data_IF_267484271891
#
_entry.id   IF_267484271891
#
_cell.length_a   1.000
_cell.length_b   1.000
_cell.length_c   1.000
_cell.angle_alpha   90.00
_cell.angle_beta   90.00
_cell.angle_gamma   90.00
#
_symmetry.space_group_name_H-M   'P 1'
#
loop_
_entity.id
_entity.type
_entity.pdbx_description
1 polymer ?
#
# COMPACT_ATOMS: atom_id res chain seq x y z
N UNK A 1 -22.35 1.87 -20.87
CA UNK A 1 -22.28 0.25 -19.92
C UNK A 1 -22.49 0.46 -18.78
N UNK A 2 -24.02 -0.43 -17.94
CA UNK A 2 -23.56 -0.70 -16.66
C UNK A 2 -22.97 -1.90 -16.28
N UNK A 3 -21.99 -1.94 -15.48
CA UNK A 3 -20.96 -3.11 -15.13
C UNK A 3 -21.98 -4.12 -14.86
N UNK A 4 -21.71 -5.59 -14.92
CA UNK A 4 -22.19 -6.81 -14.65
C UNK A 4 -21.79 -7.11 -13.04
N UNK A 5 -21.05 -7.01 -12.67
CA UNK A 5 -20.20 -7.18 -11.52
C UNK A 5 -21.21 -6.56 -10.55
N UNK A 6 -20.97 -7.73 -9.15
CA UNK A 6 -21.60 -7.38 -8.07
C UNK A 6 -20.44 -6.76 -7.24
N UNK A 7 -21.30 -5.22 -6.68
CA UNK A 7 -20.17 -4.65 -5.40
C UNK A 7 -20.35 -5.29 -3.93
N UNK A 8 -18.94 -4.78 -3.29
CA UNK A 8 -17.56 -4.60 -3.67
C UNK A 8 -17.19 -4.95 -4.71
N UNK A 9 -16.73 -4.58 -5.55
CA UNK A 9 -15.08 -5.26 -6.56
C UNK A 9 -14.15 -5.11 -6.02
N UNK A 10 -13.65 -6.63 -5.40
CA UNK A 10 -12.52 -6.63 -5.25
C UNK A 10 -11.41 -7.19 -5.69
N UNK A 11 -10.26 -6.54 -6.30
CA UNK A 11 -8.86 -6.75 -7.30
C UNK A 11 -7.98 -6.54 -6.28
N UNK A 12 -6.83 -7.45 -6.91
CA UNK A 12 -5.39 -7.47 -6.97
C UNK A 12 -4.74 -7.16 -7.68
N UNK A 13 -3.49 -6.54 -7.89
CA UNK A 13 -2.31 -6.54 -9.18
C UNK A 13 -1.15 -6.59 -8.72
N UNK A 14 -0.62 -6.94 -9.28
CA UNK A 14 1.27 -7.27 -9.23
C UNK A 14 1.82 -5.99 -10.55
N UNK A 15 2.54 -5.05 -10.35
CA UNK A 15 2.91 -4.86 -12.13
C UNK A 15 3.88 -3.96 -11.53
N UNK A 16 4.73 -3.77 -12.71
CA UNK A 16 5.98 -3.00 -12.75
C UNK A 16 5.58 -1.09 -12.74
N UNK A 17 6.66 -0.57 -11.64
CA UNK A 17 6.21 0.68 -11.86
C UNK A 17 7.52 1.41 -12.46
N UNK A 18 7.09 2.62 -12.82
CA UNK A 18 8.40 3.76 -13.48
C UNK A 18 8.09 4.78 -12.80
N UNK A 19 9.33 5.45 -12.55
CA UNK A 19 8.80 7.20 -11.88
C UNK A 19 10.56 7.13 -11.87
N UNK A 20 10.77 8.56 -12.82
CA UNK A 20 12.23 9.44 -12.88
C UNK A 20 12.71 10.20 -11.79
N UNK A 21 13.12 9.20 -11.03
CA UNK A 21 13.54 9.74 -9.50
C UNK A 21 14.74 9.44 -9.20
N UNK A 22 15.89 10.59 -8.67
CA UNK A 22 17.33 10.23 -8.30
C UNK A 22 16.85 8.08 -7.72
N UNK A 23 18.10 7.50 -7.85
CA UNK A 23 18.39 6.52 -7.91
C UNK A 23 18.54 6.39 -6.44
N UNK A 24 18.49 5.89 -4.69
CA UNK A 24 18.63 5.78 -3.39
C UNK A 24 18.59 4.37 -3.02
N UNK A 25 18.83 3.80 -2.61
CA UNK A 25 18.69 2.54 -1.60
C UNK A 25 16.82 2.59 -1.46
N UNK A 26 16.46 1.41 -1.98
CA UNK A 26 14.70 1.04 -1.69
C UNK A 26 14.02 2.39 -2.99
N UNK A 27 14.68 3.05 -4.10
CA UNK A 27 14.21 4.01 -4.95
C UNK A 27 14.99 3.62 -6.14
N UNK A 28 14.27 3.19 -7.14
CA UNK A 28 14.46 2.52 -8.15
C UNK A 28 13.66 3.15 -9.15
N UNK A 29 14.33 3.45 -10.71
CA UNK A 29 13.50 4.00 -11.62
C UNK A 29 12.67 3.00 -11.92
N UNK A 30 12.78 1.60 -11.77
CA UNK A 30 11.57 0.42 -12.10
C UNK A 30 11.61 -0.01 -10.76
N UNK A 31 10.31 -0.46 -10.39
CA UNK A 31 10.03 -1.41 -9.12
C UNK A 31 8.47 -2.02 -9.19
N UNK A 32 8.53 -2.93 -8.34
CA UNK A 32 7.10 -3.38 -8.39
C UNK A 32 6.77 -3.19 -7.43
N UNK A 33 5.37 -2.98 -7.52
CA UNK A 33 3.75 -2.69 -6.72
C UNK A 33 3.20 -4.05 -6.50
N UNK A 34 2.64 -4.63 -5.20
CA UNK A 34 1.73 -5.40 -5.51
C UNK A 34 0.57 -4.60 -4.70
N UNK A 35 -0.58 -4.48 -5.06
CA UNK A 35 -1.65 -3.70 -4.17
C UNK A 35 -3.10 -4.81 -4.71
N UNK A 36 -4.10 -3.95 -3.53
CA UNK A 36 -5.31 -4.54 -3.67
C UNK A 36 -6.66 -2.93 -3.68
N UNK A 37 -7.36 -3.36 -4.50
CA UNK A 37 -8.20 -2.24 -5.06
C UNK A 37 -9.98 -2.86 -4.32
N UNK A 38 -10.30 -2.08 -3.73
CA UNK A 38 -11.94 -2.29 -3.32
C UNK A 38 -13.14 -1.30 -3.74
N UNK A 39 -13.52 -1.62 -4.97
CA UNK A 39 -14.30 -0.63 -6.01
C UNK A 39 -15.93 -0.63 -5.35
N UNK A 40 -16.37 0.41 -5.40
CA UNK A 40 -18.26 1.00 -5.53
C UNK A 40 -18.63 0.43 -4.46
N UNK A 41 -18.07 0.66 -3.38
CA UNK A 41 -18.80 0.78 -1.92
C UNK A 41 -18.61 2.55 -1.18
N UNK A 42 -19.74 2.71 -0.72
CA UNK A 42 -19.41 4.35 -0.17
C UNK A 42 -19.76 4.39 1.17
N UNK A 43 -19.94 3.20 1.76
CA UNK A 43 -20.08 3.14 3.56
C UNK A 43 -19.40 2.49 4.29
N UNK A 44 -18.34 1.43 4.10
CA UNK A 44 -17.61 0.51 4.96
C UNK A 44 -16.58 -0.35 4.11
N UNK A 45 -15.74 0.39 3.29
CA UNK A 45 -14.80 -0.19 2.64
C UNK A 45 -13.30 -0.27 3.95
N UNK A 46 -13.15 0.70 4.20
CA UNK A 46 -12.11 1.33 4.79
C UNK A 46 -11.49 -0.13 5.81
N UNK A 47 -12.34 -0.46 6.58
CA UNK A 47 -12.17 -1.95 7.04
C UNK A 47 -11.72 -3.25 6.42
N UNK A 48 -12.17 -3.53 5.37
CA UNK A 48 -11.81 -4.37 4.59
C UNK A 48 -10.56 -4.35 3.85
N UNK A 49 -9.98 -3.24 3.56
CA UNK A 49 -8.71 -2.52 3.33
C UNK A 49 -7.84 -2.73 4.38
N UNK A 50 -8.06 -2.01 5.14
CA UNK A 50 -7.40 -2.30 6.82
C UNK A 50 -7.15 -3.55 6.86
N UNK A 51 -8.30 -4.54 7.11
CA UNK A 51 -7.80 -5.90 7.20
C UNK A 51 -6.82 -6.89 6.53
N UNK A 52 -7.65 -6.48 5.29
CA UNK A 52 -6.27 -7.22 3.93
C UNK A 52 -4.85 -6.29 4.36
N UNK A 53 -4.79 -5.03 4.38
CA UNK A 53 -3.22 -4.42 4.74
C UNK A 53 -2.86 -5.25 6.25
N UNK A 54 -3.29 -5.72 7.10
CA UNK A 54 -3.26 -6.44 8.60
C UNK A 54 -2.80 -7.41 8.27
N UNK A 55 -3.55 -8.31 7.25
CA UNK A 55 -3.28 -9.85 7.06
C UNK A 55 -2.16 -10.04 6.06
N UNK A 56 -1.80 -9.47 5.31
CA UNK A 56 -0.92 -8.65 4.52
C UNK A 56 0.34 -8.59 4.73
N UNK A 57 0.86 -7.81 6.15
CA UNK A 57 1.33 -7.22 7.04
C UNK A 57 1.76 -9.00 7.92
N UNK A 58 0.54 -9.44 8.40
CA UNK A 58 0.85 -10.83 9.32
C UNK A 58 1.40 -11.25 8.48
N UNK A 59 1.11 -11.61 7.42
CA UNK A 59 1.76 -12.87 6.58
C UNK A 59 3.20 -13.07 6.33
N UNK A 60 3.55 -12.04 6.75
CA UNK A 60 5.31 -12.09 6.92
C UNK A 60 5.44 -12.14 8.71
N UNK A 61 5.13 -12.59 9.18
CA UNK A 61 4.03 -13.06 10.11
C UNK A 61 5.73 -13.31 11.39
N UNK A 62 6.43 -12.26 11.70
CA UNK A 62 7.26 -12.35 12.89
C UNK A 62 8.23 -11.14 12.89
N UNK A 63 8.08 -10.81 12.01
CA UNK A 63 8.89 -8.99 11.65
C UNK A 63 7.98 -7.61 11.90
N UNK A 64 6.86 -8.17 11.96
CA UNK A 64 5.73 -7.37 12.20
C UNK A 64 5.99 -5.78 13.25
N UNK A 65 7.02 -6.49 14.11
CA UNK A 65 7.25 -5.53 15.08
C UNK A 65 7.81 -4.05 14.59
N UNK A 66 8.58 -3.97 13.73
CA UNK A 66 9.89 -3.15 13.26
C UNK A 66 8.85 -2.26 11.88
N UNK A 67 7.67 -2.58 11.69
CA UNK A 67 6.50 -1.84 10.85
C UNK A 67 5.88 -1.44 11.75
N UNK A 68 5.63 0.43 11.24
CA UNK A 68 4.61 1.42 12.18
C UNK A 68 3.70 1.62 10.87
N UNK A 69 2.60 1.13 11.41
CA UNK A 69 0.97 1.62 10.78
C UNK A 69 0.78 3.04 10.95
N UNK A 70 0.29 3.59 10.41
CA UNK A 70 -0.01 5.09 10.66
C UNK A 70 -1.74 5.17 9.39
N UNK A 71 -2.76 5.92 10.09
CA UNK A 71 -4.04 5.43 9.77
C UNK A 71 -4.29 6.92 9.36
N UNK A 72 -3.56 8.26 9.89
CA UNK A 72 -4.18 9.41 9.15
C UNK A 72 -3.07 10.38 8.70
N UNK A 73 -2.52 9.97 7.62
CA UNK A 73 -1.23 10.17 6.69
C UNK A 73 -1.97 11.30 5.24
N UNK A 74 -1.66 12.33 5.46
CA UNK A 74 -1.24 13.10 4.01
C UNK A 74 -0.89 12.17 3.20
N UNK A 75 -1.44 11.76 2.06
CA UNK A 75 -0.77 11.18 1.31
C UNK A 75 -0.28 12.22 -0.03
N UNK A 76 0.83 11.40 -1.35
CA UNK A 76 1.41 12.30 -2.24
C UNK A 76 0.54 12.36 -3.28
N UNK A 77 -0.74 11.70 -3.55
CA UNK A 77 -1.16 11.55 -4.74
C UNK A 77 -2.72 12.91 -4.38
N UNK A 78 -3.14 13.47 -5.54
CA UNK A 78 -4.28 14.44 -5.14
C UNK A 78 -5.67 13.60 -5.14
N UNK A 79 -5.53 12.21 -5.17
CA UNK A 79 -7.10 11.80 -6.03
C UNK A 79 -7.04 11.18 -4.45
N UNK A 80 -6.99 11.30 -3.15
CA UNK A 80 -7.32 10.64 -2.04
C UNK A 80 -8.07 11.54 -1.42
N UNK A 81 -9.81 11.22 -1.21
CA UNK A 81 -10.82 12.00 -0.25
C UNK A 81 -10.75 12.51 1.29
N UNK A 82 -9.76 11.70 1.20
CA UNK A 82 -9.62 11.88 2.72
C UNK A 82 -7.94 11.79 3.08
N UNK A 83 -7.51 11.59 4.68
CA UNK A 83 -6.23 11.01 5.17
C UNK A 83 -6.21 9.69 4.96
N UNK A 84 -4.82 8.87 4.02
CA UNK A 84 -5.06 8.00 4.07
C UNK A 84 -4.06 7.20 4.95
N UNK A 85 -3.83 6.14 4.68
CA UNK A 85 -2.73 5.11 5.65
C UNK A 85 -1.00 4.62 4.87
N UNK A 86 -0.34 4.79 5.74
CA UNK A 86 0.92 3.88 5.51
C UNK A 86 1.44 3.47 6.50
N UNK A 87 2.74 2.35 5.71
CA UNK A 87 3.25 1.36 6.52
C UNK A 87 5.04 1.71 6.52
N UNK A 88 5.35 1.90 7.79
CA UNK A 88 6.62 1.88 7.95
C UNK A 88 7.61 1.33 8.34
N UNK A 89 8.76 1.20 7.70
CA UNK A 89 9.90 0.54 8.09
C UNK A 89 11.19 1.08 8.64
N UNK A 90 11.42 2.13 10.07
CA UNK A 90 12.10 2.69 10.04
C UNK A 90 13.95 2.72 9.80
N UNK A 91 14.33 1.38 10.04
CA UNK A 91 15.88 0.91 9.32
C UNK A 91 15.87 1.56 7.55
N UNK A 92 15.14 1.63 6.95
CA UNK A 92 14.96 2.16 5.70
C UNK A 92 15.68 3.43 5.71
N UNK A 93 15.49 4.33 7.05
CA UNK A 93 15.93 5.78 7.00
C UNK A 93 15.17 6.32 6.12
N UNK A 94 15.51 7.21 5.28
CA UNK A 94 14.68 8.24 4.65
C UNK A 94 14.02 7.74 3.58
N UNK A 95 13.04 6.25 3.19
CA UNK A 95 12.77 5.48 2.16
C UNK A 95 11.67 4.35 3.29
N UNK A 96 11.49 5.14 4.58
CA UNK A 96 10.80 3.98 5.37
C UNK A 96 9.26 3.87 4.83
N UNK A 97 8.81 4.18 3.92
CA UNK A 97 7.18 3.82 3.80
C UNK A 97 7.57 2.63 2.96
N UNK A 98 7.43 1.68 2.83
CA UNK A 98 6.81 -0.06 2.23
C UNK A 98 5.93 -0.28 2.07
N UNK A 99 4.37 0.60 2.31
CA UNK A 99 3.06 0.93 2.00
C UNK A 99 2.55 1.62 1.82
N UNK A 100 1.46 2.35 1.30
CA UNK A 100 0.49 3.29 1.18
C UNK A 100 -0.43 3.01 0.47
N UNK A 101 -1.73 3.42 1.32
CA UNK A 101 -2.83 3.19 0.53
C UNK A 101 -3.97 4.15 1.04
N UNK A 102 -5.25 4.51 1.01
CA UNK A 102 -6.15 5.44 1.44
C UNK A 102 -7.66 5.24 0.32
N UNK A 103 -8.36 6.30 0.64
CA UNK A 103 -10.20 5.85 0.26
C UNK A 103 -9.62 7.20 -1.42
N UNK A 104 -10.29 6.90 -2.38
CA UNK A 104 -10.30 7.62 -3.22
C UNK A 104 -12.11 7.83 -3.87
N UNK A 105 -12.33 8.68 -4.92
CA UNK A 105 -14.00 8.72 -5.24
C UNK A 105 -14.57 7.30 -5.65
N UNK A 106 -14.09 6.43 -5.74
CA UNK A 106 -14.58 5.11 -6.52
C UNK A 106 -14.58 4.16 -5.91
N UNK A 107 -13.68 4.38 -4.57
CA UNK A 107 -13.33 2.67 -3.86
C UNK A 107 -11.81 3.23 -2.77
N UNK A 108 -11.52 2.66 -2.62
CA UNK A 108 -10.41 2.16 -1.64
C UNK A 108 -9.03 1.34 -2.15
N UNK A 109 -7.71 1.08 -1.92
CA UNK A 109 -7.23 0.53 -1.55
C UNK A 109 -5.49 0.76 -1.38
N UNK A 110 -4.66 0.23 -1.60
CA UNK A 110 -3.53 0.02 -1.34
C UNK A 110 -1.92 -0.51 -1.96
N UNK A 111 -1.16 -0.09 -2.25
CA UNK A 111 0.29 -0.61 -2.77
C UNK A 111 1.15 -0.62 -1.71
N UNK A 112 1.99 -2.05 -1.64
CA UNK A 112 3.12 -2.24 -1.31
C UNK A 112 4.14 -2.40 -2.15
N UNK A 113 5.36 -1.59 -1.57
CA UNK A 113 6.60 -1.54 -2.62
C UNK A 113 7.36 -2.73 -2.76
N UNK A 114 7.61 -4.05 -3.56
CA UNK A 114 7.93 -5.51 -3.18
C UNK A 114 9.33 -5.21 -2.98
N UNK A 115 10.27 -4.98 -3.16
CA UNK A 115 11.76 -4.59 -3.24
C UNK A 115 11.94 -3.66 -2.42
N UNK A 116 11.26 -2.07 -1.95
CA UNK A 116 11.28 -2.01 -0.69
C UNK A 116 11.23 -3.08 0.48
N UNK A 117 10.01 -3.65 0.32
CA UNK A 117 9.68 -5.04 1.40
C UNK A 117 10.95 -5.77 1.39
N UNK A 118 11.38 -6.57 0.17
CA UNK A 118 12.88 -7.75 0.43
C UNK A 118 13.44 -6.79 1.00
N UNK A 119 13.89 -5.42 0.64
CA UNK A 119 15.25 -5.24 1.47
C UNK A 119 14.58 -4.86 2.81
N UNK A 120 13.61 -4.11 3.49
CA UNK A 120 13.83 -4.07 4.81
C UNK A 120 13.72 -5.52 5.45
N UNK A 121 13.74 -7.33 5.04
CA UNK A 121 13.56 -7.99 5.46
C UNK A 121 15.08 -8.34 5.21
N UNK A 122 15.68 -7.63 4.37
CA UNK A 122 17.38 -7.78 4.00
C UNK A 122 18.14 -7.50 5.69
N UNK A 123 17.61 -6.36 6.02
CA UNK A 123 18.39 -5.59 6.70
C UNK A 123 18.11 -5.91 8.15
N UNK A 124 16.29 -6.45 8.90
CA UNK A 124 15.70 -6.71 9.81
C UNK A 124 16.52 -8.33 10.40
N UNK A 125 17.24 -9.06 8.83
CA UNK A 125 18.08 -10.45 9.46
C UNK A 125 19.23 -9.65 10.61
#
# INVERSE_FOLDING_TARGET
>A
MKSSWKKPIKLFYTQKCYRYERPQMGRYREFTQFGIEVLGNKDGDKEICMDALVECISMFGEMGKDYIIKDNVKRGLNYYVEDGFEVECPVLGSQKQVLGGGRYREGIGWAIGVDRLILSQEILK
#
